data_IF_445433954686
#
_entry.id   IF_445433954686
#
_cell.length_a   1.000
_cell.length_b   1.000
_cell.length_c   1.000
_cell.angle_alpha   90.00
_cell.angle_beta   90.00
_cell.angle_gamma   90.00
#
_symmetry.space_group_name_H-M   'P 1'
#
loop_
_entity.id
_entity.type
_entity.pdbx_description
1 polymer ?
#
# COMPACT_ATOMS: atom_id res chain seq x y z
N UNK A 1 4.09 -24.69 -29.62
CA UNK A 1 4.47 -23.49 -29.13
C UNK A 1 5.60 -23.41 -30.33
N UNK A 2 5.17 -21.85 -31.23
CA UNK A 2 6.57 -21.94 -31.66
C UNK A 2 7.47 -21.57 -31.39
N UNK A 3 8.62 -21.31 -31.95
CA UNK A 3 9.76 -21.25 -31.29
C UNK A 3 10.68 -19.93 -32.11
N UNK A 4 11.61 -19.15 -31.71
CA UNK A 4 12.64 -18.71 -32.28
C UNK A 4 13.21 -18.78 -33.11
N UNK A 5 13.52 -20.03 -33.59
CA UNK A 5 14.24 -20.53 -34.60
C UNK A 5 13.33 -20.58 -35.67
N UNK A 6 11.88 -21.26 -35.42
CA UNK A 6 11.38 -21.31 -36.93
C UNK A 6 10.67 -20.01 -36.88
N UNK A 7 10.66 -19.07 -36.49
CA UNK A 7 10.20 -17.58 -36.94
C UNK A 7 11.71 -17.26 -37.91
N UNK A 8 12.62 -17.34 -37.38
CA UNK A 8 13.80 -17.01 -38.48
C UNK A 8 14.08 -18.19 -39.32
N UNK A 9 13.35 -19.34 -39.74
CA UNK A 9 13.45 -20.30 -40.82
C UNK A 9 12.26 -19.39 -42.22
N UNK A 10 10.99 -19.46 -41.51
CA UNK A 10 10.37 -18.45 -41.82
C UNK A 10 10.70 -17.30 -42.40
N UNK A 11 11.29 -16.16 -41.81
CA UNK A 11 12.04 -15.14 -42.18
C UNK A 11 13.18 -15.14 -43.01
N UNK A 12 13.61 -15.86 -42.92
CA UNK A 12 15.08 -16.53 -44.35
C UNK A 12 15.83 -15.88 -43.01
N UNK A 13 15.90 -15.37 -42.15
CA UNK A 13 17.49 -14.87 -41.04
C UNK A 13 18.16 -15.64 -40.05
N UNK A 14 19.08 -15.39 -39.62
CA UNK A 14 19.37 -15.53 -38.31
C UNK A 14 18.37 -15.34 -37.10
N UNK A 15 18.73 -16.61 -36.48
CA UNK A 15 17.87 -16.41 -35.08
C UNK A 15 18.29 -15.00 -34.22
N UNK A 16 19.67 -14.61 -34.14
CA UNK A 16 20.16 -13.60 -33.80
C UNK A 16 19.65 -12.61 -34.72
N UNK A 17 18.93 -12.24 -35.39
CA UNK A 17 18.71 -11.24 -36.41
C UNK A 17 17.21 -11.37 -35.95
N UNK A 18 16.27 -12.60 -35.77
CA UNK A 18 14.93 -12.13 -34.92
C UNK A 18 14.88 -11.70 -33.69
N UNK A 19 15.50 -12.07 -32.80
CA UNK A 19 16.03 -11.75 -31.35
C UNK A 19 16.85 -10.07 -31.38
N UNK A 20 17.17 -9.39 -32.04
CA UNK A 20 17.68 -7.84 -32.09
C UNK A 20 16.42 -7.66 -32.57
N UNK A 21 15.42 -7.81 -33.58
CA UNK A 21 14.19 -7.30 -33.82
C UNK A 21 13.25 -6.96 -32.81
N UNK A 22 13.06 -8.18 -31.89
CA UNK A 22 11.95 -8.32 -30.82
C UNK A 22 12.51 -7.61 -30.19
N UNK A 23 14.28 -7.41 -29.42
CA UNK A 23 14.51 -6.60 -28.61
C UNK A 23 14.31 -5.12 -28.72
N UNK A 24 13.95 -4.35 -30.09
CA UNK A 24 14.70 -3.21 -30.56
C UNK A 24 16.21 -2.87 -30.82
N UNK A 25 17.14 -3.83 -30.95
CA UNK A 25 18.52 -3.19 -31.46
C UNK A 25 18.44 -3.74 -33.06
N UNK A 26 17.86 -2.80 -33.76
CA UNK A 26 17.45 -2.88 -35.58
C UNK A 26 18.54 -2.47 -35.74
N UNK A 27 19.78 -1.30 -35.62
CA UNK A 27 20.67 -0.49 -36.39
C UNK A 27 21.14 -1.42 -37.15
N UNK A 28 21.41 -2.39 -37.38
CA UNK A 28 22.43 -3.15 -38.32
C UNK A 28 21.19 -3.89 -39.01
N UNK A 29 19.78 -3.98 -38.68
CA UNK A 29 18.93 -4.58 -39.39
C UNK A 29 18.08 -3.64 -40.39
N UNK A 30 17.78 -3.82 -42.20
CA UNK A 30 16.80 -3.89 -43.22
C UNK A 30 15.91 -3.34 -42.21
N UNK A 31 14.88 -2.25 -42.56
CA UNK A 31 13.69 -1.99 -42.59
C UNK A 31 12.80 -3.23 -43.43
N UNK A 32 12.90 -3.19 -44.45
CA UNK A 32 11.95 -4.30 -44.78
C UNK A 32 12.62 -5.96 -44.30
N UNK A 33 13.91 -6.11 -43.81
CA UNK A 33 13.43 -7.28 -42.44
C UNK A 33 12.74 -6.99 -41.25
N UNK A 34 12.55 -6.11 -41.15
CA UNK A 34 12.18 -5.78 -39.66
C UNK A 34 10.92 -5.80 -39.79
N UNK A 35 9.82 -5.07 -41.16
CA UNK A 35 8.88 -5.57 -41.55
C UNK A 35 8.15 -6.72 -41.24
N UNK A 36 8.93 -7.50 -42.04
CA UNK A 36 9.30 -9.13 -42.68
C UNK A 36 9.02 -9.99 -41.20
N UNK A 37 9.86 -9.51 -40.15
CA UNK A 37 9.72 -10.47 -38.67
C UNK A 37 8.73 -10.12 -37.73
N UNK A 38 7.99 -8.81 -38.46
CA UNK A 38 6.83 -8.17 -37.18
C UNK A 38 5.75 -8.48 -38.18
N UNK A 39 5.81 -9.11 -39.12
CA UNK A 39 4.55 -9.99 -39.55
C UNK A 39 4.41 -11.06 -39.28
N UNK A 40 5.31 -11.94 -39.16
CA UNK A 40 5.65 -13.26 -39.27
C UNK A 40 5.21 -13.30 -37.57
N UNK A 41 5.81 -12.45 -36.65
CA UNK A 41 5.42 -12.77 -35.06
C UNK A 41 3.91 -12.58 -35.35
N UNK A 42 3.44 -11.10 -35.72
CA UNK A 42 2.06 -11.07 -35.35
C UNK A 42 1.38 -12.19 -35.92
N UNK A 43 1.32 -12.90 -37.52
CA UNK A 43 0.84 -13.83 -38.05
C UNK A 43 0.81 -15.29 -37.38
N UNK A 44 2.09 -15.48 -36.12
CA UNK A 44 1.71 -16.56 -35.46
C UNK A 44 1.85 -16.38 -34.41
N UNK A 45 1.42 -15.67 -33.70
CA UNK A 45 1.34 -14.97 -32.29
C UNK A 45 2.05 -15.42 -31.23
N UNK A 46 3.69 -14.85 -31.77
CA UNK A 46 4.35 -15.79 -31.30
C UNK A 46 4.83 -14.08 -29.91
N UNK A 47 4.84 -14.81 -28.71
CA UNK A 47 4.97 -14.08 -27.52
C UNK A 47 6.16 -14.20 -27.07
N UNK A 48 7.79 -13.66 -26.63
CA UNK A 48 8.58 -13.66 -26.42
C UNK A 48 8.73 -14.36 -24.96
N UNK A 49 9.34 -15.24 -24.73
CA UNK A 49 9.20 -16.12 -23.48
C UNK A 49 9.82 -15.09 -22.68
N UNK A 50 9.58 -14.47 -21.55
CA UNK A 50 10.31 -13.96 -20.66
C UNK A 50 11.76 -13.95 -20.05
N UNK A 51 11.92 -15.76 -19.63
CA UNK A 51 13.53 -15.89 -19.61
C UNK A 51 14.53 -15.99 -20.59
N UNK A 52 14.21 -15.82 -22.03
CA UNK A 52 14.62 -15.10 -23.08
C UNK A 52 14.95 -13.62 -23.18
N UNK A 53 14.41 -12.88 -22.68
CA UNK A 53 14.07 -11.74 -22.31
C UNK A 53 15.10 -10.90 -21.48
N UNK A 54 15.07 -12.00 -20.36
CA UNK A 54 15.98 -11.58 -19.40
C UNK A 54 17.09 -12.26 -19.54
N UNK A 55 17.33 -13.09 -20.11
CA UNK A 55 18.67 -13.10 -20.65
C UNK A 55 19.79 -12.61 -21.79
N UNK A 56 18.86 -11.92 -22.34
CA UNK A 56 19.21 -10.43 -23.74
C UNK A 56 19.59 -9.65 -23.04
N UNK A 57 19.52 -9.39 -21.28
CA UNK A 57 20.14 -8.10 -20.74
C UNK A 57 18.80 -6.81 -20.90
N UNK A 58 17.91 -7.23 -20.88
CA UNK A 58 16.64 -6.34 -21.34
C UNK A 58 16.33 -6.08 -19.49
N UNK A 59 16.47 -7.14 -18.74
CA UNK A 59 15.81 -6.48 -17.46
C UNK A 59 14.65 -7.14 -17.45
N UNK A 60 14.08 -7.61 -16.23
CA UNK A 60 12.96 -8.41 -15.71
C UNK A 60 11.56 -7.71 -16.29
N UNK A 61 11.62 -6.43 -16.15
CA UNK A 61 10.24 -5.83 -16.18
C UNK A 61 9.56 -6.13 -14.84
N UNK A 62 10.18 -6.58 -13.62
CA UNK A 62 9.28 -6.65 -12.37
C UNK A 62 9.05 -5.96 -11.16
N UNK A 63 8.15 -5.41 -10.83
CA UNK A 63 8.65 -4.53 -9.86
C UNK A 63 7.56 -5.40 -8.82
N UNK A 64 8.28 -5.82 -7.60
CA UNK A 64 7.98 -5.94 -6.77
C UNK A 64 7.42 -5.57 -5.27
N UNK A 65 6.34 -6.00 -5.00
CA UNK A 65 5.29 -5.31 -3.38
C UNK A 65 5.51 -6.03 -3.30
N UNK A 66 5.93 -5.57 -1.60
CA UNK A 66 6.55 -6.67 -0.32
C UNK A 66 5.40 -6.21 0.88
N UNK A 67 4.51 -6.75 1.11
CA UNK A 67 3.36 -6.79 2.19
C UNK A 67 4.05 -7.39 3.38
N UNK A 68 4.55 -6.57 4.40
CA UNK A 68 5.62 -6.85 5.66
C UNK A 68 4.39 -7.51 6.34
N UNK A 69 3.27 -7.71 6.73
CA UNK A 69 2.52 -8.36 7.44
C UNK A 69 1.44 -8.80 6.48
N UNK A 70 1.06 -10.34 7.15
CA UNK A 70 -0.10 -11.24 6.54
C UNK A 70 -1.36 -10.77 6.91
N UNK A 71 -1.73 -10.09 8.26
CA UNK A 71 -2.83 -9.77 8.58
C UNK A 71 -2.77 -8.18 9.24
N UNK A 72 -4.18 -7.55 8.65
CA UNK A 72 -4.22 -6.43 8.99
C UNK A 72 -5.56 -5.80 9.41
N UNK A 73 -6.12 -5.54 10.89
CA UNK A 73 -7.04 -5.89 11.66
C UNK A 73 -7.89 -7.32 12.12
N UNK A 74 -7.12 -8.21 11.90
CA UNK A 74 -6.84 -9.57 12.23
C UNK A 74 -7.89 -10.28 10.79
N UNK A 75 -8.01 -9.96 10.02
CA UNK A 75 -7.90 -10.45 8.07
C UNK A 75 -6.60 -10.61 7.49
N UNK A 76 -6.70 -11.41 6.40
CA UNK A 76 -5.52 -11.16 5.15
C UNK A 76 -5.36 -9.62 4.73
N UNK A 77 -3.81 -9.09 4.52
CA UNK A 77 -3.54 -8.02 4.06
C UNK A 77 -4.69 -7.41 3.18
N UNK A 78 -4.34 -8.39 1.92
CA UNK A 78 -5.36 -7.97 1.04
C UNK A 78 -6.76 -7.72 1.04
N UNK A 79 -7.35 -8.68 1.90
CA UNK A 79 -8.60 -7.54 2.31
C UNK A 79 -8.82 -6.65 2.79
N UNK A 80 -7.84 -5.93 3.12
CA UNK A 80 -8.04 -4.82 4.17
C UNK A 80 -8.59 -3.51 3.15
N UNK A 81 -9.16 -3.18 2.77
CA UNK A 81 -9.71 -1.61 1.75
C UNK A 81 -8.61 -0.85 1.34
N UNK A 82 -7.94 -0.15 2.34
CA UNK A 82 -6.27 0.61 1.94
C UNK A 82 -5.28 -0.11 1.35
N UNK A 83 -4.90 -1.60 1.58
CA UNK A 83 -4.02 -2.59 0.62
C UNK A 83 -4.44 -2.73 -0.49
N UNK A 84 -6.17 -3.41 -0.70
CA UNK A 84 -6.12 -3.54 -1.87
C UNK A 84 -6.40 -2.20 -2.55
N UNK A 85 -6.77 -1.21 -2.44
CA UNK A 85 -6.98 0.42 -3.48
C UNK A 85 -5.24 0.20 -3.80
N UNK A 86 -4.45 0.53 -2.62
CA UNK A 86 -2.97 0.37 -3.15
C UNK A 86 -2.63 -0.60 -4.17
N UNK A 87 -2.79 -1.34 -3.62
CA UNK A 87 -2.38 -2.92 -5.11
C UNK A 87 -2.89 -2.61 -6.32
N UNK A 88 -3.94 -2.63 -6.29
CA UNK A 88 -4.98 -2.23 -7.47
C UNK A 88 -4.72 -0.86 -8.10
N UNK A 89 -3.78 0.06 -7.39
CA UNK A 89 -3.42 1.74 -8.45
C UNK A 89 -2.26 1.54 -8.53
N UNK A 90 -1.20 0.40 -8.03
CA UNK A 90 0.01 0.14 -8.14
C UNK A 90 0.56 -0.91 -9.56
N UNK A 91 -0.55 -1.91 -9.32
CA UNK A 91 -1.10 -2.67 -10.54
C UNK A 91 -1.19 -2.14 -12.09
N UNK A 92 -2.13 -0.92 -11.63
CA UNK A 92 -2.31 -0.64 -13.29
C UNK A 92 -1.40 0.75 -13.71
N UNK A 93 -0.40 1.49 -12.93
CA UNK A 93 0.05 2.00 -13.18
C UNK A 93 1.68 1.68 -13.74
N UNK A 94 1.91 0.06 -13.24
CA UNK A 94 2.85 -0.37 -13.55
C UNK A 94 2.60 -1.18 -14.87
N UNK A 95 1.56 -1.63 -15.18
CA UNK A 95 1.06 -1.80 -16.53
C UNK A 95 1.24 -0.74 -17.41
N UNK A 96 1.00 0.49 -17.49
CA UNK A 96 1.00 1.56 -18.54
C UNK A 96 2.35 1.61 -18.94
N UNK A 97 3.17 1.00 -17.65
CA UNK A 97 4.57 1.44 -18.03
C UNK A 97 5.10 0.05 -18.58
N UNK A 98 4.58 -1.13 -18.83
CA UNK A 98 5.03 -2.09 -19.40
C UNK A 98 5.83 -2.74 -18.86
N UNK A 99 5.92 -2.74 -17.63
CA UNK A 99 6.13 -3.48 -16.33
C UNK A 99 4.99 -4.70 -15.40
N UNK A 100 5.29 -5.79 -15.12
CA UNK A 100 4.73 -6.25 -14.29
C UNK A 100 4.96 -6.25 -12.68
N UNK A 101 3.99 -6.32 -12.11
CA UNK A 101 4.00 -6.51 -10.45
C UNK A 101 4.03 -7.97 -9.82
N UNK A 102 4.39 -8.10 -8.80
CA UNK A 102 4.81 -9.61 -8.01
C UNK A 102 4.58 -9.18 -6.91
N UNK A 103 3.57 -9.91 -6.19
CA UNK A 103 3.27 -9.65 -4.80
C UNK A 103 4.28 -10.31 -4.08
N UNK A 104 4.88 -10.39 -2.97
CA UNK A 104 5.95 -10.81 -1.82
C UNK A 104 5.59 -11.07 -0.82
N UNK A 105 5.50 -12.32 -0.26
CA UNK A 105 4.70 -11.91 1.70
C UNK A 105 6.11 -11.17 2.43
N UNK A 106 6.25 -10.35 2.63
CA UNK A 106 7.68 -10.06 3.76
C UNK A 106 7.72 -9.83 4.62
N UNK A 107 6.92 -10.78 5.77
CA UNK A 107 7.60 -10.99 6.94
C UNK A 107 8.60 -12.05 7.22
N UNK A 108 8.72 -12.83 6.22
CA UNK A 108 10.10 -13.21 6.56
C UNK A 108 11.35 -12.65 5.12
N UNK A 109 12.15 -11.81 5.60
CA UNK A 109 13.09 -10.96 4.67
C UNK A 109 14.13 -12.15 3.74
N UNK A 110 14.27 -13.30 4.38
CA UNK A 110 15.11 -14.23 3.43
C UNK A 110 14.27 -14.57 2.53
N UNK A 111 13.13 -14.67 2.61
CA UNK A 111 12.42 -15.19 1.53
C UNK A 111 11.95 -13.88 0.62
N UNK A 112 12.17 -12.68 0.41
CA UNK A 112 12.18 -11.43 0.14
C UNK A 112 13.40 -11.25 -1.11
N UNK A 113 14.17 -11.51 -0.29
CA UNK A 113 15.94 -11.73 -0.86
C UNK A 113 15.86 -12.70 -1.92
N UNK A 114 15.35 -14.09 -1.68
CA UNK A 114 15.53 -14.86 -2.33
C UNK A 114 14.35 -14.88 -3.23
N UNK A 115 13.25 -14.75 -3.64
CA UNK A 115 12.14 -14.40 -4.65
C UNK A 115 12.52 -13.51 -5.60
N UNK A 116 13.39 -11.92 -4.99
CA UNK A 116 13.54 -10.76 -5.33
C UNK A 116 14.55 -10.90 -6.57
N UNK A 117 15.87 -12.02 -5.88
CA UNK A 117 16.88 -12.34 -6.72
C UNK A 117 16.37 -13.39 -8.03
N UNK A 118 15.48 -14.19 -7.54
CA UNK A 118 15.16 -15.68 -8.42
C UNK A 118 14.78 -15.28 -9.55
N UNK A 119 13.58 -13.90 -9.24
CA UNK A 119 13.19 -13.30 -10.65
C UNK A 119 13.50 -12.33 -10.92
N UNK A 120 15.01 -11.76 -10.55
CA UNK A 120 15.69 -10.57 -11.10
C UNK A 120 14.70 -8.71 -10.60
N UNK A 121 14.48 -9.27 -10.15
CA UNK A 121 13.20 -8.03 -9.45
C UNK A 121 13.91 -6.89 -9.67
N UNK A 122 13.22 -5.57 -10.83
CA UNK A 122 13.80 -4.57 -10.46
C UNK A 122 14.29 -3.32 -9.65
N UNK A 123 13.18 -3.44 -8.58
CA UNK A 123 12.62 -2.87 -7.64
C UNK A 123 11.71 -3.37 -6.88
N UNK A 124 11.27 -2.53 -5.93
CA UNK A 124 10.48 -2.69 -4.27
C UNK A 124 9.91 -1.59 -3.91
N UNK A 125 8.52 -2.38 -3.71
CA UNK A 125 7.87 -0.99 -3.37
C UNK A 125 7.31 -1.35 -2.05
N UNK A 126 7.38 -1.45 -0.67
CA UNK A 126 7.45 -1.98 0.37
C UNK A 126 6.33 -1.27 1.34
N UNK A 127 5.40 -1.99 1.78
CA UNK A 127 4.42 -1.97 3.06
C UNK A 127 4.59 -2.53 4.33
N UNK A 128 4.96 -1.82 5.18
CA UNK A 128 4.67 -2.37 6.57
C UNK A 128 6.05 -2.88 6.93
N UNK A 129 7.23 -1.94 6.63
CA UNK A 129 8.55 -2.38 6.82
C UNK A 129 8.54 -0.60 8.02
N UNK A 130 9.09 -1.72 9.31
CA UNK A 130 9.94 -0.17 9.61
C UNK A 130 11.27 -0.32 9.64
N UNK A 131 12.13 1.03 10.06
CA UNK A 131 13.49 1.19 10.15
C UNK A 131 14.68 0.41 10.19
N UNK A 132 14.68 -0.84 11.28
CA UNK A 132 15.28 -2.17 11.21
C UNK A 132 15.24 -3.16 10.34
N UNK A 133 14.03 -3.24 9.75
CA UNK A 133 13.17 -4.80 8.40
C UNK A 133 13.69 -3.79 7.18
N UNK A 134 13.57 -2.63 7.16
CA UNK A 134 14.34 -2.04 5.93
C UNK A 134 15.67 -2.06 5.28
N UNK A 135 17.04 -1.82 6.81
CA UNK A 135 18.09 -1.93 6.79
C UNK A 135 18.45 -3.26 6.59
N UNK A 136 17.68 -4.01 7.24
CA UNK A 136 18.22 -5.61 7.34
C UNK A 136 17.84 -6.03 5.54
N UNK A 137 17.02 -6.15 5.25
CA UNK A 137 16.90 -5.91 3.73
C UNK A 137 17.72 -5.68 2.67
N UNK A 138 17.89 -3.97 3.19
CA UNK A 138 19.17 -3.37 2.10
C UNK A 138 20.54 -3.81 2.21
N UNK A 139 20.89 -3.91 3.37
CA UNK A 139 22.36 -5.25 3.22
C UNK A 139 22.55 -6.45 2.30
N UNK A 140 21.43 -6.92 2.45
CA UNK A 140 21.29 -8.14 1.90
C UNK A 140 20.96 -8.06 0.32
N UNK A 141 20.14 -6.75 0.02
CA UNK A 141 19.63 -7.05 -1.39
C UNK A 141 20.10 -5.43 -2.14
N UNK A 142 20.72 -5.54 -3.24
CA UNK A 142 21.69 -4.42 -3.74
C UNK A 142 20.06 -4.15 -4.37
N UNK A 143 19.05 -3.71 -4.79
CA UNK A 143 17.67 -2.81 -5.25
C UNK A 143 16.97 -1.73 -5.13
N UNK A 144 17.02 -1.09 -5.67
CA UNK A 144 16.21 0.23 -5.34
C UNK A 144 14.86 -0.03 -4.23
N UNK A 145 14.34 0.51 -3.93
CA UNK A 145 13.12 0.55 -2.71
C UNK A 145 12.41 1.45 -2.37
N UNK A 146 11.30 1.10 -2.47
CA UNK A 146 10.60 3.05 -1.47
C UNK A 146 10.00 1.96 -1.04
N UNK A 147 9.23 3.10 0.11
CA UNK A 147 8.47 2.34 1.41
C UNK A 147 7.39 3.08 1.07
N UNK A 148 6.49 2.44 2.07
CA UNK A 148 4.98 3.77 1.91
C UNK A 148 4.78 2.88 3.30
N UNK A 149 4.14 4.70 3.96
CA UNK A 149 3.83 5.18 5.41
C UNK A 149 4.96 4.12 6.31
N UNK A 150 6.08 4.47 6.14
CA UNK A 150 7.18 4.39 6.80
C UNK A 150 7.82 5.32 7.85
N UNK A 151 7.82 5.10 9.12
CA UNK A 151 8.39 6.14 10.04
C UNK A 151 9.50 6.00 10.53
N UNK A 152 10.71 7.26 10.23
CA UNK A 152 11.86 6.97 10.75
C UNK A 152 11.77 7.04 12.34
N UNK A 153 12.95 5.86 12.98
CA UNK A 153 12.90 5.76 14.09
C UNK A 153 14.42 6.38 14.91
N UNK A 154 14.81 6.92 13.41
CA UNK A 154 16.42 7.08 14.21
C UNK A 154 17.18 7.94 12.64
N UNK A 155 18.41 8.27 12.95
CA UNK A 155 19.31 9.02 11.64
C UNK A 155 19.15 8.48 10.34
N UNK A 156 19.09 6.90 10.30
CA UNK A 156 18.79 6.40 8.58
C UNK A 156 17.95 6.81 7.55
N UNK A 157 18.27 7.48 6.44
CA UNK A 157 17.45 7.49 5.50
C UNK A 157 16.98 6.63 4.54
N UNK A 158 15.64 6.83 4.52
CA UNK A 158 15.28 5.83 3.08
C UNK A 158 14.31 6.52 2.72
N UNK A 159 14.15 6.23 1.33
CA UNK A 159 13.12 6.54 0.64
C UNK A 159 11.59 6.23 1.25
N UNK A 160 10.40 6.73 1.02
CA UNK A 160 9.03 6.27 1.69
C UNK A 160 7.86 7.88 1.70
N UNK A 161 7.14 7.28 0.65
CA UNK A 161 6.01 8.06 0.13
C UNK A 161 4.76 7.56 1.40
N UNK A 162 4.56 8.86 2.02
CA UNK A 162 3.21 8.78 3.10
C UNK A 162 2.41 10.09 2.66
N UNK A 163 1.30 10.33 4.06
CA UNK A 163 0.62 10.98 4.18
C UNK A 163 0.68 11.44 5.58
N UNK A 164 0.16 12.98 5.44
CA UNK A 164 0.60 13.88 6.98
C UNK A 164 -0.20 13.56 8.01
N UNK A 165 -0.43 12.00 8.34
CA UNK A 165 -1.23 11.51 9.11
C UNK A 165 -1.14 12.18 10.81
N UNK A 166 -0.04 13.24 10.72
CA UNK A 166 -0.27 14.08 12.02
C UNK A 166 -1.74 15.03 12.01
N UNK A 167 -1.24 15.69 10.34
CA UNK A 167 -2.23 16.45 10.21
C UNK A 167 -3.73 16.33 9.81
N UNK A 168 -4.02 14.81 9.89
CA UNK A 168 -5.22 14.70 9.71
C UNK A 168 -6.13 13.65 10.69
N UNK A 169 -4.75 13.55 12.21
CA UNK A 169 -5.44 13.63 12.84
C UNK A 169 -5.39 14.45 14.11
N UNK A 170 -5.08 16.15 13.77
CA UNK A 170 -5.24 17.40 13.70
C UNK A 170 -6.81 17.72 13.30
N UNK A 171 -7.04 17.06 11.97
CA UNK A 171 -8.37 17.93 11.68
C UNK A 171 -9.47 16.99 12.34
N UNK A 172 -9.46 15.92 12.53
CA UNK A 172 -10.61 15.08 13.19
C UNK A 172 -10.58 15.32 14.58
N UNK A 173 -9.57 15.80 15.58
CA UNK A 173 -9.55 16.56 17.04
C UNK A 173 -10.08 17.63 16.40
N UNK A 174 -10.05 18.86 15.32
CA UNK A 174 -10.59 20.00 15.50
C UNK A 174 -12.31 19.85 15.19
N UNK A 175 -12.02 19.10 14.18
CA UNK A 175 -13.97 18.80 13.72
C UNK A 175 -14.76 18.08 15.46
N UNK A 176 -14.17 17.17 15.33
CA UNK A 176 -14.44 16.83 16.55
C UNK A 176 -15.06 17.82 18.24
N UNK A 177 -14.25 18.59 18.45
CA UNK A 177 -14.28 19.66 19.21
C UNK A 177 -15.01 21.05 18.79
N UNK A 178 -15.26 21.11 17.69
CA UNK A 178 -16.43 22.27 16.98
C UNK A 178 -17.28 21.59 16.86
N UNK A 179 -17.42 20.49 17.04
CA UNK A 179 -18.69 19.75 17.01
C UNK A 179 -19.46 19.62 18.83
N UNK A 180 -18.59 20.19 19.61
CA UNK A 180 -18.30 20.26 21.04
C UNK A 180 -18.62 19.18 21.90
N UNK A 181 -17.66 18.27 21.41
CA UNK A 181 -16.91 16.67 22.09
C UNK A 181 -15.43 16.84 22.71
N UNK A 182 -15.49 17.82 23.41
CA UNK A 182 -14.35 18.24 24.61
C UNK A 182 -13.84 16.70 25.14
N UNK A 183 -14.41 15.59 25.34
CA UNK A 183 -14.28 14.64 26.13
C UNK A 183 -13.73 13.16 24.50
N UNK A 184 -13.80 13.59 23.53
CA UNK A 184 -13.74 12.74 23.04
C UNK A 184 -12.76 11.52 22.87
N UNK A 185 -12.39 9.95 22.46
CA UNK A 185 -11.53 9.25 22.45
C UNK A 185 -10.88 8.95 21.70
N UNK A 186 -9.52 8.52 21.43
CA UNK A 186 -9.18 7.94 19.71
C UNK A 186 -8.62 6.34 20.53
N UNK A 187 -9.15 5.63 19.08
CA UNK A 187 -8.79 4.53 19.03
C UNK A 187 -8.29 3.84 18.13
N UNK A 188 -6.97 3.26 18.23
CA UNK A 188 -6.46 2.79 17.25
C UNK A 188 -5.75 1.29 17.72
N UNK A 189 -4.64 0.59 16.55
CA UNK A 189 -4.62 -0.68 17.36
C UNK A 189 -3.66 -1.11 18.12
N UNK A 190 -2.58 0.09 17.73
CA UNK A 190 -1.34 0.41 18.14
C UNK A 190 -1.06 1.52 18.51
N UNK A 191 0.06 1.74 19.36
CA UNK A 191 0.87 3.40 19.86
C UNK A 191 2.03 3.46 19.21
N UNK A 192 2.14 2.79 17.75
CA UNK A 192 3.18 3.23 17.12
C UNK A 192 2.59 3.89 15.68
N UNK A 193 3.43 4.77 14.56
CA UNK A 193 3.63 4.60 13.13
C UNK A 193 2.63 5.61 12.72
N UNK A 194 1.82 5.64 12.29
CA UNK A 194 0.33 6.29 11.38
C UNK A 194 -0.62 6.50 12.57
N UNK A 195 -1.00 5.51 13.64
CA UNK A 195 -1.79 5.54 14.74
C UNK A 195 -1.45 6.48 15.60
N UNK A 196 0.16 6.27 16.45
CA UNK A 196 0.48 7.71 16.97
C UNK A 196 0.86 8.73 16.25
N UNK A 197 0.79 9.14 15.17
CA UNK A 197 0.73 10.30 14.48
C UNK A 197 -0.52 10.97 14.60
N UNK A 198 -1.66 10.16 13.93
CA UNK A 198 -3.06 10.67 13.99
C UNK A 198 -3.20 10.77 15.81
N UNK A 199 -2.50 9.75 16.53
CA UNK A 199 -3.14 10.70 18.13
C UNK A 199 -2.37 11.87 18.19
N UNK A 200 -1.08 12.08 18.09
CA UNK A 200 -0.50 13.10 18.37
C UNK A 200 -1.15 14.61 17.54
N UNK A 201 -1.58 14.82 16.36
CA UNK A 201 -2.22 15.60 16.10
C UNK A 201 -4.01 15.67 16.70
N UNK A 202 -4.34 14.85 17.01
CA UNK A 202 -5.96 14.78 17.42
C UNK A 202 -5.45 15.66 19.02
N UNK A 203 -4.67 15.01 19.43
CA UNK A 203 -4.31 15.34 20.87
C UNK A 203 -3.85 17.01 20.55
N UNK A 204 -3.23 17.27 20.18
CA UNK A 204 -3.01 18.64 19.98
C UNK A 204 -4.07 19.41 19.51
N UNK A 205 -5.25 19.45 18.85
CA UNK A 205 -5.96 20.51 18.04
C UNK A 205 -7.13 19.87 19.70
N UNK A 206 -7.08 18.96 20.22
CA UNK A 206 -8.22 19.04 21.27
C UNK A 206 -7.44 19.51 22.38
N UNK A 207 -6.29 20.01 23.01
CA UNK A 207 -5.33 21.05 23.71
C UNK A 207 -5.70 22.19 23.39
N UNK A 208 -5.08 22.90 22.16
CA UNK A 208 -5.16 24.26 21.69
C UNK A 208 -6.51 24.33 21.54
N UNK A 209 -7.70 23.81 21.60
CA UNK A 209 -9.05 24.62 21.70
C UNK A 209 -9.59 24.66 22.99
N UNK A 210 -8.66 24.12 24.25
CA UNK A 210 -9.33 24.12 25.39
C UNK A 210 -9.02 22.92 25.97
N UNK A 211 -9.93 22.11 25.40
CA UNK A 211 -9.72 20.51 25.52
C UNK A 211 -8.97 20.05 26.49
N UNK A 212 -8.77 19.51 27.98
CA UNK A 212 -7.52 18.23 28.03
C UNK A 212 -7.76 17.32 27.85
N UNK A 213 -6.64 17.08 26.91
CA UNK A 213 -6.42 15.64 25.93
C UNK A 213 -4.97 14.75 26.68
N UNK A 214 -5.58 13.84 27.80
CA UNK A 214 -4.61 13.18 28.36
C UNK A 214 -4.42 11.69 27.51
N UNK A 215 -3.28 11.28 27.94
CA UNK A 215 -2.57 9.92 27.47
C UNK A 215 -3.86 8.90 27.54
N UNK A 216 -4.57 8.85 28.55
CA UNK A 216 -5.42 7.69 29.02
C UNK A 216 -6.78 8.27 27.79
N UNK A 217 -6.82 9.00 27.13
CA UNK A 217 -7.70 9.07 25.75
C UNK A 217 -7.29 8.59 24.51
N UNK A 218 -6.43 7.90 24.40
CA UNK A 218 -5.64 6.90 23.79
C UNK A 218 -6.03 5.72 23.96
N UNK A 219 -6.73 4.77 23.21
CA UNK A 219 -7.32 3.40 23.66
C UNK A 219 -6.70 2.68 22.82
N UNK A 220 -6.02 1.59 23.05
CA UNK A 220 -5.41 0.27 22.16
C UNK A 220 -6.42 -0.64 22.23
N UNK A 221 -6.82 -0.79 21.10
CA UNK A 221 -7.75 -2.45 20.80
C UNK A 221 -6.93 -3.72 20.13
N UNK A 222 -7.29 -4.86 20.41
CA UNK A 222 -6.92 -5.76 19.69
C UNK A 222 -6.78 -5.71 18.22
N UNK A 223 -6.03 -6.03 17.22
CA UNK A 223 -6.03 -5.93 16.04
C UNK A 223 -7.07 -7.47 15.70
N UNK A 224 -7.33 -8.39 16.24
CA UNK A 224 -7.34 -9.55 16.24
C UNK A 224 -9.53 -9.40 16.39
N UNK A 225 -10.43 -9.80 15.58
CA UNK A 225 -12.09 -9.09 16.02
C UNK A 225 -12.65 -9.70 17.28
N UNK A 226 -12.35 -10.57 17.32
CA UNK A 226 -12.98 -11.35 18.50
C UNK A 226 -12.73 -10.63 19.94
N UNK A 227 -11.20 -10.22 19.85
CA UNK A 227 -10.46 -10.11 21.15
C UNK A 227 -10.89 -8.17 21.50
N UNK A 228 -10.85 -7.40 20.21
CA UNK A 228 -11.43 -6.44 19.81
C UNK A 228 -12.99 -5.91 20.50
N UNK A 229 -13.79 -6.76 19.78
CA UNK A 229 -15.29 -7.10 20.47
C UNK A 229 -15.46 -6.98 22.00
N UNK A 230 -14.94 -8.08 22.27
CA UNK A 230 -14.66 -8.10 23.87
C UNK A 230 -14.05 -6.78 24.68
N UNK A 231 -13.18 -5.96 23.89
CA UNK A 231 -12.87 -4.98 24.78
C UNK A 231 -13.49 -3.88 24.82
N UNK A 232 -13.87 -3.54 23.05
CA UNK A 232 -15.60 -2.75 22.98
C UNK A 232 -16.22 -3.06 24.34
N UNK A 233 -16.95 -3.68 24.88
CA UNK A 233 -18.05 -4.60 25.79
C UNK A 233 -17.49 -3.96 26.80
N UNK A 234 -15.85 -4.13 27.18
CA UNK A 234 -15.40 -4.05 28.56
C UNK A 234 -15.38 -2.16 28.64
N UNK A 235 -15.33 -1.61 27.46
CA UNK A 235 -15.25 -0.30 27.47
C UNK A 235 -16.71 0.38 27.28
N UNK A 236 -17.93 -0.13 26.95
CA UNK A 236 -19.06 0.15 26.73
C UNK A 236 -18.72 1.45 27.54
N UNK A 237 -18.98 1.61 28.98
CA UNK A 237 -19.20 2.36 29.80
C UNK A 237 -18.67 3.90 29.70
N UNK A 238 -17.21 3.86 29.34
CA UNK A 238 -16.42 4.81 28.88
C UNK A 238 -16.87 5.37 27.66
N UNK A 239 -16.67 4.80 26.54
CA UNK A 239 -17.47 4.96 25.08
C UNK A 239 -19.08 6.11 25.40
N UNK A 240 -19.73 5.42 25.88
CA UNK A 240 -21.29 6.81 26.07
C UNK A 240 -20.62 7.73 27.15
N UNK A 241 -20.03 7.60 28.08
CA UNK A 241 -19.37 8.93 28.94
C UNK A 241 -18.46 9.82 27.67
N UNK A 242 -17.67 9.30 26.96
CA UNK A 242 -16.98 10.27 26.06
C UNK A 242 -18.06 10.91 24.40
N UNK A 243 -18.57 9.89 24.47
CA UNK A 243 -20.12 10.07 23.18
C UNK A 243 -19.29 10.83 22.07
N UNK A 244 -17.96 10.57 21.80
CA UNK A 244 -17.41 10.62 20.62
C UNK A 244 -16.26 9.68 20.56
N UNK A 245 -16.04 8.80 19.28
CA UNK A 245 -14.71 8.12 19.26
C UNK A 245 -14.30 8.97 17.74
N UNK A 246 -13.08 8.78 17.98
CA UNK A 246 -11.90 8.60 16.64
C UNK A 246 -11.57 7.55 16.38
N UNK A 247 -11.82 6.78 15.57
CA UNK A 247 -10.71 5.28 14.68
C UNK A 247 -9.76 5.72 14.05
N UNK A 248 -8.53 5.42 14.50
CA UNK A 248 -7.35 5.52 13.31
C UNK A 248 -7.67 4.64 11.98
N UNK A 249 -8.46 3.87 11.49
CA UNK A 249 -9.09 3.35 10.33
C UNK A 249 -10.53 3.66 10.17
N UNK A 250 -10.83 3.64 9.22
CA UNK A 250 -12.31 3.74 8.58
C UNK A 250 -13.17 2.30 8.97
N UNK A 251 -12.32 1.04 9.04
CA UNK A 251 -12.62 -0.22 9.19
C UNK A 251 -12.72 -0.73 10.56
N UNK A 252 -12.17 -0.28 11.66
CA UNK A 252 -12.17 -0.24 12.76
C UNK A 252 -13.76 0.46 13.26
N UNK A 253 -13.37 1.63 12.66
CA UNK A 253 -14.39 2.59 12.51
C UNK A 253 -16.11 1.91 12.47
N UNK A 254 -16.16 1.39 11.45
CA UNK A 254 -17.44 0.99 10.76
C UNK A 254 -17.92 -0.53 11.87
N UNK A 255 -16.26 -1.46 11.71
CA UNK A 255 -16.47 -2.56 12.86
C UNK A 255 -17.77 -1.63 14.74
N UNK A 256 -17.34 -0.62 14.61
CA UNK A 256 -17.58 -0.09 16.31
C UNK A 256 -19.27 0.20 16.17
N UNK A 257 -19.07 0.67 14.51
CA UNK A 257 -20.63 1.01 14.28
C UNK A 257 -21.97 -0.33 14.43
N UNK A 258 -21.08 -1.26 13.67
CA UNK A 258 -22.30 -2.47 13.79
C UNK A 258 -22.06 -3.03 15.13
N UNK A 259 -21.00 -2.36 15.89
CA UNK A 259 -20.99 -3.29 17.39
C UNK A 259 -22.38 -2.56 18.30
N UNK A 260 -22.24 -1.43 18.48
CA UNK A 260 -23.22 -0.22 18.54
C UNK A 260 -24.58 -0.55 17.94
N UNK A 261 -24.58 -0.65 16.51
CA UNK A 261 -26.50 -0.87 16.33
C UNK A 261 -26.77 -2.30 17.32
N UNK A 262 -25.79 -3.61 17.45
CA UNK A 262 -26.29 -4.60 17.82
C UNK A 262 -26.45 -4.44 19.56
N UNK A 263 -26.03 -3.61 19.62
CA UNK A 263 -26.67 -2.82 21.44
C UNK A 263 -27.66 -2.25 21.21
N UNK A 264 -28.22 -1.61 20.29
CA UNK A 264 -29.53 -0.92 20.35
C UNK A 264 -29.20 0.97 20.62
N UNK A 265 -27.73 0.73 20.48
CA UNK A 265 -26.96 2.31 20.48
C UNK A 265 -27.23 2.57 19.64
N UNK A 266 -27.55 4.03 19.40
CA UNK A 266 -27.66 4.72 17.99
C UNK A 266 -26.21 6.02 17.68
N UNK A 267 -26.02 5.36 16.35
CA UNK A 267 -24.73 6.45 15.96
C UNK A 267 -25.81 7.20 14.64
N UNK A 268 -25.51 8.60 14.74
CA UNK A 268 -24.63 9.14 15.50
C UNK A 268 -25.16 9.71 17.06
N UNK A 269 -26.51 9.80 17.72
CA UNK A 269 -27.25 10.21 18.49
C UNK A 269 -26.79 10.20 19.48
N UNK A 270 -26.31 8.83 19.82
CA UNK A 270 -25.79 8.34 21.31
C UNK A 270 -24.25 8.44 21.50
N UNK A 271 -23.74 8.45 20.63
CA UNK A 271 -22.27 8.13 20.04
C UNK A 271 -21.91 8.65 19.16
N UNK A 272 -20.95 9.65 18.49
CA UNK A 272 -20.56 10.10 17.35
C UNK A 272 -19.24 9.04 17.05
N UNK A 273 -19.15 8.60 15.49
CA UNK A 273 -17.70 8.08 15.33
C UNK A 273 -17.41 9.02 13.87
N UNK A 274 -15.91 9.06 14.06
CA UNK A 274 -15.18 9.30 12.99
C UNK A 274 -14.14 7.94 12.73
N UNK A 275 -13.74 8.16 11.14
CA UNK A 275 -12.54 7.18 10.88
C UNK A 275 -11.59 8.05 10.06
N UNK A 276 -10.63 6.95 9.75
CA UNK A 276 -9.55 7.54 8.68
C UNK A 276 -9.67 6.79 7.39
N UNK A 277 -8.98 7.13 6.24
CA UNK A 277 -8.72 6.76 5.24
C UNK A 277 -9.58 6.88 3.86
N UNK A 278 -11.25 7.58 3.83
CA UNK A 278 -11.76 7.76 3.37
C UNK A 278 -12.12 6.84 2.58
N UNK A 279 -12.43 5.24 2.60
CA UNK A 279 -12.23 3.52 2.05
C UNK A 279 -14.12 3.71 1.61
N UNK A 280 -14.30 2.97 0.55
CA UNK A 280 -15.37 2.97 -0.49
C UNK A 280 -16.62 2.57 0.83
N UNK A 281 -16.04 1.65 1.74
CA UNK A 281 -16.77 1.16 2.80
C UNK A 281 -16.96 2.45 3.70
N UNK A 282 -16.72 3.74 3.97
CA UNK A 282 -17.11 5.09 4.52
C UNK A 282 -18.46 5.31 3.61
N UNK A 283 -18.28 5.53 2.79
CA UNK A 283 -19.69 6.50 1.87
C UNK A 283 -20.88 4.83 1.71
N UNK A 284 -20.89 3.49 2.13
CA UNK A 284 -21.74 2.96 2.32
C UNK A 284 -22.17 2.30 3.52
N UNK A 285 -21.51 2.66 4.66
CA UNK A 285 -22.34 2.75 5.71
C UNK A 285 -23.76 3.52 6.09
N UNK A 286 -24.21 3.28 6.68
CA UNK A 286 -25.39 4.39 7.70
C UNK A 286 -25.40 4.14 8.83
N UNK A 287 -25.13 5.27 9.16
CA UNK A 287 -25.07 6.76 8.54
C UNK A 287 -23.92 6.90 8.09
N UNK A 288 -23.62 7.49 7.27
CA UNK A 288 -22.20 7.55 6.85
C UNK A 288 -20.93 7.85 7.20
N UNK A 289 -20.07 7.22 7.12
CA UNK A 289 -18.82 7.48 7.84
C UNK A 289 -17.96 9.05 7.74
N UNK A 290 -18.09 10.06 9.12
CA UNK A 290 -17.11 10.86 8.58
C UNK A 290 -15.52 10.42 8.82
N UNK A 291 -14.77 11.35 7.86
CA UNK A 291 -13.38 10.37 7.54
C UNK A 291 -12.58 11.51 7.35
N UNK A 292 -11.19 11.02 6.99
CA UNK A 292 -10.00 11.56 6.69
C UNK A 292 -9.88 11.25 5.57
N UNK A 293 -9.67 11.59 4.17
CA UNK A 293 -9.58 11.62 2.96
C UNK A 293 -7.79 10.99 2.89
N UNK A 294 -7.26 9.63 2.73
CA UNK A 294 -6.27 9.42 1.75
C UNK A 294 -6.09 9.36 0.30
N UNK A 295 -5.24 10.01 -0.51
CA UNK A 295 -5.36 10.06 -1.30
C UNK A 295 -4.42 8.90 -1.91
N UNK A 296 -5.06 7.59 -1.92
CA UNK A 296 -4.37 6.48 -2.12
C UNK A 296 -4.14 6.33 -3.66
N UNK A 297 -4.53 6.46 -4.68
CA UNK A 297 -4.29 6.81 -6.29
C UNK A 297 -2.85 7.53 -6.14
N UNK A 298 -2.71 9.17 -5.41
CA UNK A 298 -1.46 9.72 -6.07
C UNK A 298 -0.41 9.00 -4.68
N UNK A 299 -0.86 8.68 -3.90
CA UNK A 299 -0.04 7.59 -2.73
C UNK A 299 1.09 6.72 -4.10
N UNK A 300 0.22 5.66 -4.80
CA UNK A 300 0.76 4.66 -5.65
C UNK A 300 1.67 5.29 -6.72
N UNK A 301 0.84 6.50 -7.17
CA UNK A 301 1.49 7.33 -8.44
C UNK A 301 2.83 7.90 -7.96
N UNK A 302 2.93 8.23 -6.99
CA UNK A 302 4.32 9.40 -6.59
C UNK A 302 5.53 8.14 -5.94
N UNK A 303 4.74 6.89 -5.18
CA UNK A 303 6.24 5.39 -4.86
C UNK A 303 6.49 4.97 -6.34
N UNK A 304 5.66 4.77 -7.19
CA UNK A 304 5.97 4.07 -8.17
C UNK A 304 6.90 5.27 -9.61
N UNK A 305 6.74 6.26 -9.42
CA UNK A 305 7.17 7.24 -10.33
C UNK A 305 8.46 7.06 -9.57
N UNK A 306 8.61 7.57 -8.40
CA UNK A 306 10.10 7.55 -7.11
C UNK A 306 10.92 6.52 -7.96
N UNK A 307 10.47 5.36 -7.08
CA UNK A 307 11.02 3.73 -7.91
C UNK A 307 11.45 3.78 -9.16
N UNK A 308 10.77 4.24 -10.48
CA UNK A 308 11.42 4.36 -11.65
C UNK A 308 12.53 5.31 -11.83
N UNK A 309 12.33 6.35 -11.26
CA UNK A 309 13.48 7.61 -10.92
C UNK A 309 14.28 7.33 -11.00
N UNK A 310 14.86 5.84 -9.55
CA UNK A 310 16.11 5.51 -8.86
C UNK A 310 16.78 4.43 -9.71
N UNK A 311 15.20 3.22 -9.87
CA UNK A 311 15.81 2.38 -11.36
C UNK A 311 16.39 2.97 -12.67
N UNK A 312 15.99 4.41 -12.88
CA UNK A 312 16.94 4.83 -14.24
C UNK A 312 17.85 5.97 -13.83
N UNK A 313 18.84 5.76 -12.19
CA UNK A 313 19.92 6.68 -12.22
C UNK A 313 19.58 7.59 -11.47
N UNK A 314 18.07 8.41 -11.38
CA UNK A 314 17.98 9.99 -11.29
C UNK A 314 18.01 10.00 -9.57
#
# INVERSE_FOLDING_TARGET
>A
MIRLQDIAEMAGVSRTTVSNVINGNTKRVSQKTIDKITAILKEQNYVPHMGSVMLSGHGSRIIGVVLGFTYAHGMQSLQDPFVGELIGNIRMETEEKGYYVMLIGGEDIQNVVDIASKWNVEGLIILGYNEERYRSLSRKLNKKMILIDAYPEGAYTFQNVGVDDYSGGYQIGEYLYSCGYKKALFIAETERDSDYYRWMGFKQAMEKKGGFCSRSRYIVVPGEKKYRLRKYEELLPRFLEAKALAFSSDYDAIEAMNFFFDKGIRVPDQISITGYDDSMYASMVRPKLTTVHQDVQKKAHMALKRLMQLIQGE
#
